data_IF_639655407930
#
_entry.id   IF_639655407930
#
_cell.length_a   1.000
_cell.length_b   1.000
_cell.length_c   1.000
_cell.angle_alpha   90.00
_cell.angle_beta   90.00
_cell.angle_gamma   90.00
#
_symmetry.space_group_name_H-M   'P 1'
#
loop_
_entity.id
_entity.type
_entity.pdbx_description
1 polymer ?
#
# COMPACT_ATOMS: atom_id res chain seq x y z
N UNK A 1 -2.46 11.65 -11.32
CA UNK A 1 -1.99 11.49 -10.28
C UNK A 1 -2.51 10.64 -9.68
N UNK A 2 -1.84 9.89 -8.70
CA UNK A 2 -2.50 9.22 -7.52
C UNK A 2 -1.77 9.93 -6.50
N UNK A 3 -3.10 9.86 -5.27
CA UNK A 3 -3.02 10.65 -3.79
C UNK A 3 -2.85 9.82 -2.97
N UNK A 4 -1.84 9.83 -2.32
CA UNK A 4 -1.79 9.06 -1.16
C UNK A 4 -1.40 10.18 0.16
N UNK A 5 -2.31 9.17 1.19
CA UNK A 5 -2.98 9.79 2.59
C UNK A 5 -2.65 9.15 3.61
N UNK A 6 -2.23 10.08 4.48
CA UNK A 6 -1.78 9.28 5.88
C UNK A 6 -3.10 9.16 6.74
N UNK A 7 -2.45 7.48 7.25
CA UNK A 7 -3.51 7.47 8.45
C UNK A 7 -2.86 6.71 9.20
N UNK A 8 -3.29 6.76 10.73
CA UNK A 8 -2.70 6.21 11.87
C UNK A 8 -3.20 6.24 12.68
N UNK A 9 -3.83 4.78 13.44
CA UNK A 9 -4.90 4.57 14.28
C UNK A 9 -4.17 3.59 15.43
N UNK A 10 -4.06 4.12 16.19
CA UNK A 10 -3.33 3.74 17.78
C UNK A 10 -1.78 3.42 17.39
N UNK A 11 -1.70 2.13 17.17
CA UNK A 11 0.30 1.31 17.05
C UNK A 11 0.15 1.51 15.45
N UNK A 12 -0.93 1.49 14.24
CA UNK A 12 -1.01 1.11 12.67
C UNK A 12 -0.60 2.75 12.61
N UNK A 13 0.49 2.84 11.12
CA UNK A 13 0.95 3.99 11.08
C UNK A 13 0.70 4.01 9.77
N UNK A 14 0.76 4.39 8.36
CA UNK A 14 0.39 3.78 6.95
C UNK A 14 0.18 5.26 6.60
N UNK A 15 0.21 4.27 4.88
CA UNK A 15 -0.22 5.29 4.06
C UNK A 15 -1.27 4.59 3.13
N UNK A 16 -2.38 5.60 2.59
CA UNK A 16 -3.34 4.73 1.82
C UNK A 16 -3.49 5.19 0.14
N UNK A 17 -4.18 4.89 -0.31
CA UNK A 17 -4.59 5.29 -2.09
C UNK A 17 -5.83 4.61 -2.37
N UNK A 18 -6.91 5.28 -2.78
CA UNK A 18 -8.18 4.86 -3.53
C UNK A 18 -8.00 5.36 -4.50
N UNK A 19 -8.60 4.14 -5.40
CA UNK A 19 -8.80 4.71 -7.11
C UNK A 19 -10.22 4.03 -7.61
N UNK A 20 -10.52 4.41 -8.62
CA UNK A 20 -11.95 3.53 -9.34
C UNK A 20 -11.75 2.34 -9.27
N UNK A 21 -10.57 1.59 -9.45
CA UNK A 21 -10.00 0.00 -9.98
C UNK A 21 -9.85 -0.28 -8.41
N UNK A 22 -9.57 -0.02 -7.16
CA UNK A 22 -9.40 -0.63 -6.18
C UNK A 22 -8.62 0.43 -4.91
N UNK A 23 -8.05 -0.41 -4.21
CA UNK A 23 -7.26 0.43 -3.16
C UNK A 23 -6.33 -0.46 -2.45
N UNK A 24 -5.08 0.32 -1.92
CA UNK A 24 -4.07 -0.34 -1.46
C UNK A 24 -3.34 0.34 -0.37
N UNK A 25 -2.76 0.11 0.62
CA UNK A 25 -2.17 0.64 1.81
C UNK A 25 -0.68 -0.03 1.95
N UNK A 26 0.14 1.51 2.68
CA UNK A 26 1.25 0.54 2.85
C UNK A 26 1.81 1.05 4.24
N UNK A 27 2.09 -0.15 4.90
CA UNK A 27 2.14 -0.08 6.69
C UNK A 27 3.65 -0.44 6.51
N UNK A 28 4.71 0.38 7.42
CA UNK A 28 5.99 0.00 7.97
C UNK A 28 6.05 -0.86 9.23
N UNK A 29 7.17 -1.14 9.71
CA UNK A 29 7.87 -1.85 11.14
C UNK A 29 7.77 -2.87 11.26
N UNK A 30 7.37 -3.68 9.63
CA UNK A 30 8.02 -5.37 9.57
C UNK A 30 9.25 -5.59 9.90
N UNK A 31 9.77 -6.74 10.24
CA UNK A 31 10.78 -7.87 10.18
C UNK A 31 11.91 -7.11 9.18
N UNK A 32 12.60 -6.64 9.27
CA UNK A 32 14.16 -6.80 8.06
C UNK A 32 13.69 -4.81 7.74
N UNK A 33 12.73 -3.88 8.50
CA UNK A 33 12.77 -2.69 8.01
C UNK A 33 11.99 -2.96 6.26
N UNK A 34 11.26 -3.52 6.01
CA UNK A 34 10.76 -3.97 4.97
C UNK A 34 9.06 -3.39 5.71
N UNK A 35 8.50 -2.96 4.18
CA UNK A 35 7.59 -2.03 4.31
C UNK A 35 6.45 -3.45 3.81
N UNK A 36 4.95 -3.36 4.32
CA UNK A 36 4.03 -4.06 3.37
C UNK A 36 2.87 -3.49 2.58
N UNK A 37 2.70 -3.98 1.53
CA UNK A 37 2.19 -3.20 0.24
C UNK A 37 0.69 -4.57 0.67
N UNK A 38 -0.58 -3.61 0.81
CA UNK A 38 -2.03 -4.78 0.36
C UNK A 38 -2.26 -3.67 -0.20
N UNK A 39 -2.75 -4.74 -2.11
CA UNK A 39 -4.03 -4.17 -2.72
C UNK A 39 -4.60 -5.12 -3.34
N UNK A 40 -5.79 -4.40 -3.10
CA UNK A 40 -7.50 -4.76 -3.51
C UNK A 40 -7.68 -4.30 -5.06
N UNK A 41 -8.02 -4.92 -6.12
CA UNK A 41 -8.74 -4.43 -6.77
C UNK A 41 -9.49 -4.91 -7.26
N UNK A 42 -10.94 -4.39 -7.05
CA UNK A 42 -12.21 -4.58 -7.44
C UNK A 42 -12.27 -5.65 -6.50
N UNK A 43 -12.90 -6.96 -6.71
CA UNK A 43 -13.42 -8.13 -5.89
C UNK A 43 -12.54 -9.21 -5.99
N UNK A 44 -11.55 -8.87 -6.66
CA UNK A 44 -10.22 -10.33 -6.29
C UNK A 44 -9.78 -10.13 -5.12
N UNK A 45 -8.70 -11.26 -4.02
CA UNK A 45 -8.42 -11.44 -3.62
C UNK A 45 -7.20 -10.30 -3.18
N UNK A 46 -7.22 -9.65 -2.26
CA UNK A 46 -6.07 -8.78 -1.76
C UNK A 46 -4.72 -9.42 -2.29
N UNK A 47 -3.88 -8.71 -2.86
CA UNK A 47 -2.11 -8.82 -3.22
C UNK A 47 -1.42 -8.29 -1.86
N UNK A 48 -0.45 -9.24 -1.53
CA UNK A 48 0.65 -8.13 -0.33
C UNK A 48 2.02 -8.42 -0.94
N UNK A 49 2.77 -7.21 -0.55
CA UNK A 49 3.89 -7.93 -1.27
C UNK A 49 4.82 -6.92 0.20
N UNK A 50 5.79 -7.62 0.64
CA UNK A 50 6.90 -6.90 1.31
C UNK A 50 8.22 -6.12 0.33
N UNK A 51 8.59 -4.72 0.60
CA UNK A 51 9.33 -3.90 -0.51
C UNK A 51 10.18 -3.09 0.48
N UNK A 52 11.42 -2.89 0.30
CA UNK A 52 12.40 -2.20 1.31
C UNK A 52 12.41 -0.78 1.08
N UNK A 53 11.71 -0.10 0.27
CA UNK A 53 11.30 1.59 0.24
C UNK A 53 10.10 1.77 0.03
N UNK A 54 9.68 2.68 0.21
CA UNK A 54 8.52 3.35 -0.18
C UNK A 54 8.06 4.00 -1.66
N UNK A 55 9.13 4.70 -2.26
CA UNK A 55 9.35 4.34 -3.58
C UNK A 55 9.16 3.00 -4.33
N UNK A 56 9.50 1.74 -4.30
CA UNK A 56 9.43 1.11 -4.26
C UNK A 56 7.98 0.56 -4.00
N UNK A 57 7.26 0.91 -2.80
CA UNK A 57 6.14 0.25 -2.35
C UNK A 57 4.84 1.48 -3.19
N UNK A 58 5.18 2.45 -3.63
CA UNK A 58 4.26 3.45 -3.96
C UNK A 58 4.13 2.81 -5.96
N UNK A 59 5.30 2.46 -6.13
CA UNK A 59 5.57 2.42 -7.76
C UNK A 59 4.91 1.18 -8.34
N UNK A 60 4.90 -0.12 -7.37
CA UNK A 60 4.24 -1.27 -7.53
C UNK A 60 2.52 -1.52 -7.40
N UNK A 61 2.17 -0.82 -6.53
CA UNK A 61 0.67 -0.54 -6.07
C UNK A 61 0.24 -0.02 -6.71
N UNK A 62 0.51 1.39 -7.53
CA UNK A 62 0.20 2.06 -8.58
C UNK A 62 0.18 1.46 -9.48
N UNK A 63 0.88 0.62 -9.73
CA UNK A 63 1.45 -0.26 -11.33
C UNK A 63 -0.62 -1.35 -11.09
N UNK A 64 -0.51 -1.83 -9.54
CA UNK A 64 -1.49 -2.58 -9.69
C UNK A 64 -3.34 -1.88 -10.14
N UNK A 65 -3.00 -1.01 -9.72
CA UNK A 65 -4.09 0.07 -9.84
C UNK A 65 -4.70 0.62 -10.89
N UNK A 66 -3.41 0.06 -12.18
CA UNK A 66 -4.29 0.80 -13.11
C UNK A 66 -5.09 0.60 -14.16
#
# INVERSE_FOLDING_TARGET
MATWQAYGHRHVHGIGLETAKGHAHIEGGYADHQLRVTVQVGEQPAQHRLLETMEQAQAWAEEQLR
#
